data_IF_655482713924
#
_entry.id   IF_655482713924
#
_cell.length_a   1.000
_cell.length_b   1.000
_cell.length_c   1.000
_cell.angle_alpha   90.00
_cell.angle_beta   90.00
_cell.angle_gamma   90.00
#
_symmetry.space_group_name_H-M   'P 1'
#
loop_
_entity.id
_entity.type
_entity.pdbx_description
1 polymer ?
#
# COMPACT_ATOMS: atom_id res chain seq x y z
N UNK A 1 12.66 -7.46 4.50
CA UNK A 1 12.66 -7.54 5.45
C UNK A 1 11.76 -8.70 5.78
N UNK A 2 11.61 -9.46 6.46
CA UNK A 2 9.94 -9.88 6.61
C UNK A 2 9.64 -9.57 8.30
N UNK A 3 8.54 -8.94 8.33
CA UNK A 3 7.98 -8.39 9.99
C UNK A 3 6.86 -9.49 10.20
N UNK A 4 6.65 -9.35 11.31
CA UNK A 4 5.13 -10.35 12.03
C UNK A 4 3.91 -8.88 11.46
N UNK A 5 2.97 -9.45 10.93
CA UNK A 5 2.34 -8.63 10.57
C UNK A 5 0.67 -8.53 11.47
N UNK A 6 -0.24 -8.92 11.09
CA UNK A 6 -1.65 -9.71 11.81
C UNK A 6 -2.35 -11.27 11.52
N UNK A 7 -2.07 -11.98 12.52
CA UNK A 7 -2.25 -13.18 13.12
C UNK A 7 -0.90 -14.16 12.37
N UNK A 8 -1.03 -15.12 11.55
CA UNK A 8 0.21 -16.13 10.53
C UNK A 8 0.27 -14.98 9.27
N UNK A 9 -0.19 -13.99 8.94
CA UNK A 9 0.28 -12.69 7.84
C UNK A 9 1.28 -11.98 8.19
N UNK A 10 2.48 -12.22 7.20
CA UNK A 10 3.61 -11.43 7.56
C UNK A 10 3.51 -10.21 6.91
N UNK A 11 4.21 -9.28 6.94
CA UNK A 11 4.74 -8.14 6.32
C UNK A 11 5.57 -8.34 5.82
N UNK A 12 5.99 -7.82 4.46
CA UNK A 12 7.71 -7.78 3.56
C UNK A 12 7.95 -6.87 3.23
N UNK A 13 8.79 -6.08 3.68
CA UNK A 13 9.60 -4.44 4.02
C UNK A 13 10.49 -4.66 2.60
N UNK A 14 10.69 -4.10 1.60
CA UNK A 14 11.74 -3.90 0.80
C UNK A 14 11.80 -2.22 0.91
N UNK A 15 13.85 -2.09 0.93
CA UNK A 15 14.03 -1.28 0.27
C UNK A 15 15.12 -1.15 -0.54
N UNK A 16 14.86 -0.31 -2.18
CA UNK A 16 15.90 -0.27 -3.02
C UNK A 16 16.01 1.26 -3.90
N UNK A 17 16.57 1.87 -3.94
CA UNK A 17 16.76 2.98 -4.72
C UNK A 17 16.15 4.36 -3.81
N UNK A 18 16.16 4.25 -2.54
CA UNK A 18 15.77 5.51 -1.47
C UNK A 18 14.04 4.82 -1.51
N UNK A 19 13.38 4.00 -1.70
CA UNK A 19 12.42 4.05 -1.66
C UNK A 19 11.81 2.45 -0.76
N UNK A 20 11.32 2.42 0.33
CA UNK A 20 10.37 1.39 0.60
C UNK A 20 8.76 0.76 -0.12
N UNK A 21 9.07 -0.32 -0.13
CA UNK A 21 7.59 -0.65 -0.59
C UNK A 21 7.74 -2.16 0.27
N UNK A 22 6.07 -2.29 0.49
CA UNK A 22 5.43 -3.36 1.83
C UNK A 22 4.50 -4.32 1.02
N UNK A 23 4.65 -5.28 0.75
CA UNK A 23 3.84 -6.26 0.82
C UNK A 23 3.40 -6.90 1.47
N UNK A 24 1.90 -7.41 1.84
CA UNK A 24 0.89 -8.08 2.74
C UNK A 24 0.96 -9.47 2.61
N UNK A 25 1.15 -10.32 3.25
CA UNK A 25 0.91 -12.11 2.81
C UNK A 25 2.09 -12.76 2.31
N UNK A 26 2.10 -12.60 0.59
CA UNK A 26 3.39 -13.07 -0.17
C UNK A 26 4.60 -11.96 -0.52
N UNK A 27 5.33 -11.77 -0.35
CA UNK A 27 6.70 -10.78 -1.49
C UNK A 27 6.51 -10.88 -2.75
N UNK A 28 6.45 -10.16 -3.74
CA UNK A 28 6.67 -9.76 -4.63
C UNK A 28 7.38 -9.15 -5.64
N UNK A 29 7.85 -9.03 -6.81
CA UNK A 29 8.60 -8.07 -7.31
C UNK A 29 7.99 -6.78 -7.78
N UNK A 30 6.95 -6.83 -7.96
CA UNK A 30 5.92 -5.90 -8.21
C UNK A 30 5.69 -4.56 -7.09
N UNK A 31 6.52 -3.92 -7.71
CA UNK A 31 7.24 -2.31 -6.76
C UNK A 31 6.36 -1.36 -6.60
N UNK A 32 5.23 -0.90 -6.03
CA UNK A 32 4.48 0.15 -5.83
C UNK A 32 4.67 1.46 -6.22
N UNK A 33 5.64 1.19 -5.74
CA UNK A 33 7.00 2.64 -4.96
C UNK A 33 7.94 2.93 -6.34
N UNK A 34 7.86 2.15 -7.29
CA UNK A 34 8.97 2.18 -8.42
C UNK A 34 9.23 3.71 -9.04
N UNK A 35 8.16 3.85 -9.60
CA UNK A 35 8.14 5.10 -10.33
C UNK A 35 7.71 6.18 -8.92
N UNK A 36 7.49 6.15 -7.90
CA UNK A 36 7.50 6.88 -7.23
C UNK A 36 8.63 7.89 -6.47
N UNK A 37 8.39 9.55 -6.08
CA UNK A 37 9.49 9.74 -5.64
C UNK A 37 10.21 8.97 -4.09
N UNK A 38 11.18 9.79 -3.92
CA UNK A 38 11.82 9.00 -2.33
C UNK A 38 10.42 9.07 -1.37
N UNK A 39 10.89 7.96 -0.76
CA UNK A 39 9.80 7.97 0.57
C UNK A 39 10.55 7.45 2.00
N UNK A 40 9.74 7.70 2.97
CA UNK A 40 9.96 7.12 4.56
C UNK A 40 8.25 6.44 4.71
N UNK A 41 8.09 5.03 5.07
CA UNK A 41 6.72 4.55 5.39
C UNK A 41 6.36 5.47 6.76
N UNK A 42 5.24 5.46 6.68
CA UNK A 42 4.64 5.41 8.47
C UNK A 42 4.66 4.30 9.16
N UNK A 43 4.49 4.35 10.46
CA UNK A 43 4.82 3.64 11.89
C UNK A 43 3.35 2.72 11.99
N UNK A 44 2.08 3.06 11.76
CA UNK A 44 0.84 2.55 11.52
C UNK A 44 0.75 1.75 10.38
N UNK A 45 0.36 0.13 10.34
CA UNK A 45 -0.54 -0.93 9.59
C UNK A 45 -1.17 -0.42 9.97
N UNK A 46 -2.53 -0.23 9.07
CA UNK A 46 -4.06 -0.36 9.40
C UNK A 46 -4.36 -1.73 8.78
N UNK A 47 -4.72 -2.85 9.37
CA UNK A 47 -5.42 -4.01 8.57
C UNK A 47 -6.82 -3.38 8.23
N UNK A 48 -7.74 -4.00 7.09
CA UNK A 48 -8.72 -4.49 7.05
C UNK A 48 -9.71 -5.65 6.79
N UNK A 49 -10.38 -5.80 7.58
CA UNK A 49 -10.56 -7.63 8.18
C UNK A 49 -12.44 -7.39 7.83
N UNK A 50 -12.79 -8.38 7.07
CA UNK A 50 -14.22 -8.50 6.90
C UNK A 50 -14.70 -10.16 7.05
N UNK A 51 -15.34 -10.37 8.05
CA UNK A 51 -15.91 -12.00 8.22
C UNK A 51 -14.52 -12.67 8.88
N UNK A 52 -13.75 -11.79 9.97
CA UNK A 52 -12.85 -12.32 10.51
C UNK A 52 -11.25 -12.55 9.35
N UNK A 53 -11.23 -12.30 7.75
CA UNK A 53 -10.25 -12.30 7.23
C UNK A 53 -9.33 -11.04 6.92
N UNK A 54 -8.18 -11.04 6.86
CA UNK A 54 -7.49 -10.11 6.78
C UNK A 54 -7.94 -9.14 5.06
N UNK A 55 -8.06 -8.92 4.31
CA UNK A 55 -8.49 -7.97 3.21
C UNK A 55 -7.46 -7.21 2.07
N UNK A 56 -7.00 -6.20 3.24
CA UNK A 56 -5.94 -4.94 2.39
C UNK A 56 -5.35 -4.54 4.00
N UNK A 57 -4.32 -3.95 3.44
CA UNK A 57 -4.04 -2.97 4.85
C UNK A 57 -3.61 -1.77 3.81
N UNK A 58 -3.58 -0.69 5.08
CA UNK A 58 -3.82 0.74 4.79
C UNK A 58 -2.26 0.91 5.60
N UNK A 59 -1.08 1.54 4.26
CA UNK A 59 0.00 2.47 5.44
C UNK A 59 0.16 3.58 4.52
N UNK A 60 1.03 4.48 5.07
CA UNK A 60 1.01 5.69 4.95
C UNK A 60 2.38 6.02 4.54
N UNK A 61 2.60 6.76 3.42
CA UNK A 61 4.10 6.71 2.64
C UNK A 61 3.76 8.52 2.77
N UNK A 62 5.61 8.92 3.12
CA UNK A 62 5.68 10.31 3.09
C UNK A 62 6.98 10.28 1.95
N UNK A 63 6.34 10.80 1.01
CA UNK A 63 6.78 11.43 -0.58
C UNK A 63 7.70 12.82 -0.15
N UNK A 64 9.28 12.42 -0.90
CA UNK A 64 10.05 13.59 -1.25
C UNK A 64 10.26 13.49 -2.45
N UNK A 65 10.38 14.31 -3.56
CA UNK A 65 10.70 15.08 -4.69
C UNK A 65 12.36 15.56 -4.25
N UNK A 66 13.58 15.38 -5.43
CA UNK A 66 14.87 15.79 -5.40
C UNK A 66 14.52 16.57 -5.61
N UNK A 67 16.04 17.72 -5.57
CA UNK A 67 16.45 19.07 -6.28
C UNK A 67 16.23 20.28 -4.90
N UNK A 68 16.45 21.29 -5.50
CA UNK A 68 17.19 22.68 -4.24
C UNK A 68 16.37 22.67 -3.49
N UNK A 69 14.86 22.43 -4.30
CA UNK A 69 13.16 22.88 -3.68
C UNK A 69 12.29 21.75 -3.24
N UNK A 70 12.64 20.55 -3.01
CA UNK A 70 11.92 19.58 -2.61
C UNK A 70 10.60 19.65 -2.08
N UNK A 71 9.54 18.39 -2.92
CA UNK A 71 8.40 19.17 -2.71
C UNK A 71 7.76 17.50 -1.71
N UNK A 72 6.58 18.02 -0.31
CA UNK A 72 6.67 16.71 0.33
C UNK A 72 5.00 16.69 0.14
N UNK A 73 4.84 15.25 0.17
CA UNK A 73 3.51 14.76 0.05
C UNK A 73 3.05 13.73 1.21
N UNK A 74 1.97 13.44 2.07
CA UNK A 74 1.80 12.32 2.75
C UNK A 74 0.16 11.55 2.20
N UNK A 75 0.86 10.23 1.51
CA UNK A 75 -0.41 9.11 0.35
C UNK A 75 -0.61 7.88 1.44
N UNK A 76 -1.92 7.74 1.25
CA UNK A 76 -1.93 6.14 2.00
C UNK A 76 -2.05 4.78 0.70
N UNK A 77 -1.49 3.99 0.82
CA UNK A 77 -1.63 3.07 0.18
C UNK A 77 -2.65 1.76 0.75
N UNK A 78 -3.62 2.14 -0.12
CA UNK A 78 -4.63 0.72 0.35
C UNK A 78 -4.07 -0.16 -0.22
N UNK A 79 -3.58 -1.37 -0.05
CA UNK A 79 -3.15 -3.07 -0.71
C UNK A 79 -3.65 -4.06 -0.26
N UNK A 80 -3.77 -4.84 -1.00
CA UNK A 80 -4.48 -6.39 -0.94
C UNK A 80 -3.76 -7.23 -0.32
N UNK A 81 -4.18 -8.29 0.27
CA UNK A 81 -3.07 -8.80 0.88
C UNK A 81 -3.18 -9.95 0.17
N UNK A 82 -1.84 -10.45 -0.52
CA UNK A 82 -1.35 -11.25 -0.92
C UNK A 82 -1.37 -12.96 -0.39
N UNK A 83 -1.34 -13.65 -1.33
CA UNK A 83 -1.64 -15.19 -0.79
C UNK A 83 -0.99 -15.91 -2.11
N UNK A 84 -0.34 -17.29 -1.77
CA UNK A 84 0.42 -18.12 -2.88
C UNK A 84 -0.40 -17.72 -4.26
N UNK A 85 0.43 -17.95 -5.02
CA UNK A 85 -0.02 -17.53 -6.35
C UNK A 85 -0.83 -16.43 -6.97
N UNK A 86 -1.33 -16.26 -5.46
CA UNK A 86 -1.63 -14.66 -6.10
C UNK A 86 -1.02 -13.36 -5.25
N UNK A 87 0.17 -12.77 -5.60
CA UNK A 87 0.23 -11.57 -4.84
C UNK A 87 -0.50 -10.23 -4.43
N UNK A 88 -0.43 -9.79 -3.46
CA UNK A 88 -1.11 -8.32 -3.45
C UNK A 88 -0.50 -7.59 -4.18
N UNK A 89 -1.28 -6.32 -4.59
CA UNK A 89 -0.80 -5.22 -5.17
C UNK A 89 -1.63 -3.80 -4.08
N UNK A 90 -0.91 -2.90 -5.14
CA UNK A 90 -2.15 -1.37 -5.13
C UNK A 90 -2.77 -1.87 -5.57
N UNK A 91 -4.45 -1.52 -4.64
CA UNK A 91 -5.78 -1.01 -5.20
C UNK A 91 -5.79 0.33 -5.56
N UNK A 92 -5.28 1.41 -4.52
CA UNK A 92 -5.37 2.72 -4.43
C UNK A 92 -4.30 3.69 -3.64
N UNK A 93 -3.98 4.13 -4.21
CA UNK A 93 -3.43 5.71 -3.32
C UNK A 93 -4.23 7.40 -2.79
N UNK A 94 -3.94 7.06 -2.13
CA UNK A 94 -5.13 7.68 -1.33
C UNK A 94 -4.63 9.42 -0.85
N UNK A 95 -4.66 10.65 -1.46
CA UNK A 95 -4.03 11.61 -1.93
C UNK A 95 -5.03 12.59 -0.05
N UNK A 96 -3.14 13.24 0.58
CA UNK A 96 -3.85 13.91 1.79
C UNK A 96 -4.93 14.63 1.67
N UNK A 97 -5.70 15.47 0.64
CA UNK A 97 -7.03 16.29 0.68
C UNK A 97 -7.94 15.43 0.64
N UNK A 98 -8.22 13.92 0.48
CA UNK A 98 -8.90 13.13 -0.42
C UNK A 98 -9.94 13.64 1.68
N UNK A 99 -11.79 13.46 0.80
CA UNK A 99 -12.69 13.73 1.71
C UNK A 99 -13.24 12.59 1.85
N UNK A 100 -14.10 12.09 3.34
CA UNK A 100 -14.47 13.11 4.22
C UNK A 100 -13.27 13.65 5.06
N UNK A 101 -12.17 12.53 4.53
CA UNK A 101 -10.63 13.16 4.93
C UNK A 101 -9.77 11.34 5.10
N UNK A 102 -8.68 11.64 4.76
CA UNK A 102 -7.42 10.41 4.47
C UNK A 102 -7.79 9.13 4.76
N UNK A 103 -7.73 9.09 6.04
CA UNK A 103 -8.46 7.79 6.85
C UNK A 103 -9.15 7.36 6.42
N UNK A 104 -10.34 8.23 6.49
CA UNK A 104 -11.90 7.46 6.27
C UNK A 104 -11.75 7.16 4.67
N UNK A 105 -11.39 8.00 3.59
CA UNK A 105 -11.24 7.53 2.44
C UNK A 105 -10.96 6.32 2.28
N UNK A 106 -9.88 6.01 2.36
CA UNK A 106 -9.03 5.06 2.40
C UNK A 106 -9.94 4.15 3.24
N UNK A 107 -9.64 3.56 4.33
CA UNK A 107 -10.97 2.68 5.00
C UNK A 107 -12.26 2.17 3.83
N UNK A 108 -12.59 3.43 3.72
CA UNK A 108 -13.41 3.10 2.46
C UNK A 108 -13.71 2.43 1.16
N UNK A 109 -12.16 2.57 0.65
CA UNK A 109 -11.57 2.02 -0.70
C UNK A 109 -11.48 0.90 -0.49
N UNK A 110 -10.72 0.53 0.77
CA UNK A 110 -10.29 -1.18 1.06
C UNK A 110 -11.60 -1.57 1.60
N UNK A 111 -12.41 -1.39 1.89
CA UNK A 111 -13.77 -2.15 2.35
C UNK A 111 -14.60 -2.49 1.13
N UNK A 112 -14.75 -1.61 0.05
CA UNK A 112 -15.38 -1.52 -1.16
C UNK A 112 -14.39 -2.89 -2.12
N UNK A 113 -13.04 -2.24 -2.02
CA UNK A 113 -12.47 -2.79 -3.19
C UNK A 113 -11.81 -4.39 -3.04
N UNK A 114 -11.46 -4.15 -1.70
CA UNK A 114 -10.05 -5.00 -1.31
C UNK A 114 -10.63 -6.74 -2.00
N UNK A 115 -11.89 -7.20 -1.55
CA UNK A 115 -12.45 -8.25 -1.40
C UNK A 115 -12.10 -8.70 -3.16
N UNK A 116 -12.64 -7.83 -4.04
CA UNK A 116 -12.95 -8.87 -5.52
C UNK A 116 -11.73 -8.21 -6.39
N UNK A 117 -10.88 -7.26 -5.47
CA UNK A 117 -9.75 -6.65 -6.83
C UNK A 117 -9.30 -7.79 -6.83
N UNK A 118 -8.79 -7.79 -8.70
CA UNK A 118 -7.87 -8.90 -8.99
C UNK A 118 -6.43 -8.09 -9.63
N UNK A 119 -5.61 -8.28 -8.64
CA UNK A 119 -4.04 -7.84 -9.53
C UNK A 119 -3.85 -7.88 -10.71
N UNK A 120 -4.38 -8.81 -11.19
CA UNK A 120 -3.76 -9.65 -12.59
C UNK A 120 -4.15 -8.89 -13.77
N UNK A 121 -5.80 -8.25 -13.39
CA UNK A 121 -6.42 -7.42 -14.52
C UNK A 121 -6.48 -5.60 -14.37
N UNK A 122 -5.71 -5.19 -12.92
CA UNK A 122 -5.97 -3.84 -12.84
C UNK A 122 -4.46 -3.21 -13.22
N UNK A 123 -3.77 -3.29 -14.28
CA UNK A 123 -2.54 -2.27 -15.06
C UNK A 123 -2.93 -1.04 -14.67
N UNK A 124 -3.13 -0.46 -13.71
CA UNK A 124 -3.93 1.36 -13.75
C UNK A 124 -2.01 1.52 -14.09
N UNK A 125 -2.03 1.37 -15.28
CA UNK A 125 -1.07 2.43 -16.18
C UNK A 125 -1.81 3.35 -16.59
N UNK A 126 -1.91 4.25 -15.39
CA UNK A 126 -2.69 5.48 -16.20
C UNK A 126 -1.50 6.53 -16.97
N UNK A 127 -1.44 6.94 -17.79
CA UNK A 127 -0.46 7.79 -18.49
C UNK A 127 -0.54 9.03 -17.51
#
# INVERSE_FOLDING_TARGET
MRCKGYQDIPLYVTKWGGRFDVDAGVPNSSWTTARRPYNSIGDTVEWRIHDGKPVAIILRYNFTTDGFYPTRSSELAVTSVGREGSPGCLIEWVKADAQPNQNTAARQIADRKAESFNCGSNLSAKP
#
